data_IF_491319977865
#
_entry.id   IF_491319977865
#
_cell.length_a   1.000
_cell.length_b   1.000
_cell.length_c   1.000
_cell.angle_alpha   90.00
_cell.angle_beta   90.00
_cell.angle_gamma   90.00
#
_symmetry.space_group_name_H-M   'P 1'
#
loop_
_entity.id
_entity.type
_entity.pdbx_description
1 polymer ?
#
# COMPACT_ATOMS: atom_id res chain seq x y z
N UNK A 1 -2.37 22.11 -7.52
CA UNK A 1 -3.17 20.78 -6.96
C UNK A 1 -1.43 19.91 -6.44
N UNK A 2 -1.38 19.97 -5.99
CA UNK A 2 0.24 19.07 -5.79
C UNK A 2 -0.60 17.87 -6.32
N UNK A 3 0.65 17.11 -6.98
CA UNK A 3 -0.07 15.31 -7.85
C UNK A 3 0.38 14.34 -7.06
N UNK A 4 -0.22 14.29 -6.06
CA UNK A 4 -0.28 12.71 -5.34
C UNK A 4 -0.79 11.87 -6.72
N UNK A 5 -0.39 10.92 -6.08
CA UNK A 5 -0.76 9.19 -7.00
C UNK A 5 -1.07 7.62 -5.63
N UNK A 6 -1.54 7.28 -6.37
CA UNK A 6 -1.41 5.64 -5.70
C UNK A 6 -0.85 4.66 -6.59
N UNK A 7 -0.05 3.86 -5.37
CA UNK A 7 1.29 3.35 -6.03
C UNK A 7 0.65 1.75 -5.42
N UNK A 8 0.62 0.91 -6.46
CA UNK A 8 0.47 -0.64 -6.03
C UNK A 8 1.95 -1.27 -5.76
N UNK A 9 2.47 -1.66 -4.88
CA UNK A 9 3.37 -2.74 -4.75
C UNK A 9 3.34 -4.01 -4.37
N UNK A 10 4.04 -4.68 -4.37
CA UNK A 10 3.96 -5.90 -3.95
C UNK A 10 5.20 -6.76 -3.05
N UNK A 11 5.25 -7.36 -1.69
CA UNK A 11 6.46 -7.58 -1.18
C UNK A 11 5.73 -8.64 -0.02
N UNK A 12 7.36 -8.85 0.90
CA UNK A 12 7.15 -10.33 1.67
C UNK A 12 7.18 -9.39 2.92
N UNK A 13 6.09 -9.66 4.26
CA UNK A 13 6.01 -9.36 5.30
C UNK A 13 6.96 -9.73 6.17
N UNK A 14 8.37 -9.14 6.31
CA UNK A 14 9.61 -9.58 7.29
C UNK A 14 9.56 -8.88 8.66
N UNK A 15 8.31 -7.89 9.21
CA UNK A 15 8.09 -7.53 10.51
C UNK A 15 7.09 -6.43 10.46
N UNK A 16 5.90 -7.07 11.72
CA UNK A 16 4.92 -6.33 11.50
C UNK A 16 4.88 -5.95 12.93
N UNK A 17 4.14 -4.37 13.70
CA UNK A 17 3.99 -3.71 14.81
C UNK A 17 2.51 -3.36 14.59
N UNK A 18 2.00 -2.76 15.90
CA UNK A 18 0.65 -1.83 16.59
C UNK A 18 1.71 -0.99 17.53
N UNK A 19 1.27 0.10 16.98
CA UNK A 19 1.89 1.15 17.97
C UNK A 19 0.45 1.81 18.55
N UNK A 20 0.43 1.60 20.02
CA UNK A 20 -0.82 2.61 20.93
C UNK A 20 -0.22 3.02 21.72
N UNK A 21 -1.17 3.82 22.82
CA UNK A 21 -0.55 4.96 23.97
C UNK A 21 0.38 3.91 24.42
N UNK A 22 0.17 2.89 25.08
CA UNK A 22 1.19 1.98 25.34
C UNK A 22 1.97 1.69 25.09
N UNK A 23 2.64 2.03 24.18
CA UNK A 23 3.81 1.78 23.28
C UNK A 23 3.21 0.48 21.89
N UNK A 24 4.55 0.20 21.21
CA UNK A 24 4.68 -0.49 20.46
C UNK A 24 4.82 -1.89 20.80
N UNK A 25 4.14 -3.15 19.93
CA UNK A 25 3.83 -4.36 20.42
C UNK A 25 3.91 -5.24 18.87
N UNK A 26 5.13 -6.13 19.43
CA UNK A 26 4.79 -7.08 17.89
C UNK A 26 3.79 -7.87 17.43
N UNK A 27 3.28 -7.91 15.62
CA UNK A 27 2.08 -8.12 15.41
C UNK A 27 2.79 -9.65 14.49
N UNK A 28 2.52 -11.09 14.74
CA UNK A 28 2.83 -12.03 13.90
C UNK A 28 2.06 -12.43 12.57
N UNK A 29 1.06 -11.59 12.87
CA UNK A 29 0.07 -12.69 12.07
C UNK A 29 0.24 -12.30 10.07
N UNK A 30 0.85 -11.45 9.91
CA UNK A 30 1.50 -11.27 8.35
C UNK A 30 2.66 -11.78 8.10
N UNK A 31 3.28 -11.86 9.15
CA UNK A 31 4.93 -12.31 8.92
C UNK A 31 5.23 -13.38 7.96
N UNK A 32 5.90 -13.72 7.21
CA UNK A 32 6.66 -14.10 5.86
C UNK A 32 5.26 -14.68 5.04
N UNK A 33 4.22 -13.67 5.11
CA UNK A 33 3.12 -13.70 4.05
C UNK A 33 4.08 -12.68 2.65
N UNK A 34 3.42 -13.35 1.24
CA UNK A 34 3.47 -11.95 0.15
C UNK A 34 2.08 -11.31 -0.09
N UNK A 35 2.46 -9.90 0.00
CA UNK A 35 1.29 -9.29 0.54
C UNK A 35 0.77 -8.08 -1.00
N UNK A 36 0.05 -7.22 -0.83
CA UNK A 36 -0.10 -6.20 -2.23
C UNK A 36 -0.69 -4.80 -1.52
N UNK A 37 0.61 -3.89 -1.01
CA UNK A 37 0.31 -2.37 -0.48
C UNK A 37 0.33 -1.54 -1.33
N UNK A 38 -0.82 -0.41 -0.87
CA UNK A 38 -1.38 0.46 -1.48
C UNK A 38 -1.05 1.33 -0.78
N UNK A 39 -0.22 2.46 -1.52
CA UNK A 39 0.22 3.91 -0.82
C UNK A 39 -0.64 4.77 -1.20
N UNK A 40 -0.70 5.71 -1.07
CA UNK A 40 -0.48 7.24 -1.56
C UNK A 40 0.38 7.97 -1.31
N UNK A 41 1.09 8.57 -2.38
CA UNK A 41 2.54 8.80 -2.78
C UNK A 41 2.08 10.23 -3.21
N UNK A 42 2.55 11.24 -2.30
CA UNK A 42 2.56 12.80 -2.78
C UNK A 42 4.04 13.49 -2.99
N UNK A 43 3.76 14.37 -4.21
CA UNK A 43 5.06 15.14 -4.73
C UNK A 43 6.06 15.28 -4.13
N UNK A 44 6.25 15.29 -2.89
CA UNK A 44 7.53 15.36 -1.98
C UNK A 44 8.66 14.16 -1.40
N UNK A 45 7.37 12.92 -2.36
CA UNK A 45 7.58 11.34 -2.04
C UNK A 45 7.36 10.83 -0.70
N UNK A 46 6.89 11.37 0.15
CA UNK A 46 6.31 11.06 1.61
C UNK A 46 4.64 9.98 0.69
N UNK A 47 4.72 8.94 1.79
CA UNK A 47 3.63 7.61 1.74
C UNK A 47 2.70 7.95 2.66
N UNK A 48 1.41 7.15 2.49
CA UNK A 48 0.58 6.98 3.33
C UNK A 48 0.37 5.67 2.97
N UNK A 49 0.83 4.48 3.95
CA UNK A 49 -0.13 3.38 3.55
C UNK A 49 -1.87 3.48 3.86
N UNK A 50 -2.50 2.88 2.40
CA UNK A 50 -3.54 3.16 2.62
C UNK A 50 -4.52 1.94 3.18
N UNK A 51 -3.58 0.38 2.77
CA UNK A 51 -4.27 -0.82 2.69
C UNK A 51 -3.26 -1.71 2.00
N UNK A 52 -3.58 -3.10 3.35
CA UNK A 52 -2.18 -4.24 3.09
C UNK A 52 -3.41 -4.93 2.55
N UNK A 53 -3.51 -6.08 1.74
CA UNK A 53 -4.32 -7.12 0.76
C UNK A 53 -3.50 -8.70 0.24
N UNK A 54 -4.24 -9.46 0.55
CA UNK A 54 -3.49 -10.73 0.13
C UNK A 54 -3.35 -10.94 -1.07
N UNK A 55 -4.25 -10.24 -2.36
CA UNK A 55 -4.24 -10.70 -3.60
C UNK A 55 -4.63 -9.47 -3.95
N UNK A 56 -3.88 -9.78 -6.03
CA UNK A 56 -3.80 -8.82 -6.39
C UNK A 56 -5.49 -7.64 -7.21
N UNK A 57 -6.15 -8.94 -7.55
CA UNK A 57 -7.23 -8.07 -7.45
C UNK A 57 -8.18 -7.27 -6.19
N UNK A 58 -7.78 -7.73 -5.26
CA UNK A 58 -8.20 -6.61 -4.39
C UNK A 58 -7.58 -5.36 -3.94
N UNK A 59 -6.29 -5.66 -4.54
CA UNK A 59 -5.46 -4.50 -4.47
C UNK A 59 -5.65 -3.33 -5.16
N UNK A 60 -6.05 -3.50 -6.79
CA UNK A 60 -6.56 -3.07 -8.03
C UNK A 60 -8.00 -2.37 -7.30
N UNK A 61 -8.54 -3.08 -7.02
CA UNK A 61 -10.02 -2.62 -6.72
C UNK A 61 -9.92 -1.68 -5.64
N UNK A 62 -9.28 -1.58 -4.64
CA UNK A 62 -9.17 -0.69 -3.40
C UNK A 62 -8.19 0.43 -3.90
N UNK A 63 -7.48 0.55 -4.82
CA UNK A 63 -6.33 1.62 -5.63
C UNK A 63 -7.43 2.11 -6.13
N UNK A 64 -8.10 1.80 -7.48
CA UNK A 64 -9.41 2.37 -7.97
C UNK A 64 -10.16 3.25 -7.29
N UNK A 65 -10.54 2.42 -6.29
CA UNK A 65 -11.81 2.91 -5.50
C UNK A 65 -11.12 4.25 -4.98
N UNK A 66 -10.08 4.52 -4.05
CA UNK A 66 -9.59 5.67 -3.47
C UNK A 66 -8.78 6.94 -4.71
N UNK A 67 -8.19 6.20 -5.66
CA UNK A 67 -8.12 7.26 -6.79
C UNK A 67 -9.17 7.74 -7.69
N UNK A 68 -10.52 7.29 -7.79
CA UNK A 68 -11.78 7.70 -7.94
C UNK A 68 -12.26 9.19 -7.22
N UNK A 69 -12.29 8.16 -5.55
CA UNK A 69 -12.70 9.16 -4.61
C UNK A 69 -11.81 10.95 -5.13
N UNK A 70 -10.35 10.84 -4.72
CA UNK A 70 -9.56 11.59 -4.47
C UNK A 70 -8.87 12.00 -6.22
N UNK A 71 -9.64 11.30 -7.08
CA UNK A 71 -9.03 12.02 -8.33
C UNK A 71 -7.38 11.91 -8.69
N UNK A 72 -6.79 10.77 -8.18
CA UNK A 72 -5.27 10.15 -8.38
C UNK A 72 -5.43 9.15 -9.29
N UNK A 73 -4.01 9.18 -9.95
CA UNK A 73 -3.74 8.01 -10.67
C UNK A 73 -3.41 7.32 -10.13
N UNK A 74 -3.33 5.70 -10.72
CA UNK A 74 -3.10 4.67 -10.30
C UNK A 74 -1.51 4.15 -10.73
N UNK A 75 -0.39 3.80 -10.08
CA UNK A 75 0.96 3.66 -10.65
C UNK A 75 1.17 1.99 -10.03
N UNK A 76 0.78 1.01 -11.08
CA UNK A 76 0.42 -0.51 -11.26
C UNK A 76 2.11 -0.88 -10.99
N UNK A 77 3.15 -0.64 -10.22
CA UNK A 77 4.54 -1.08 -10.10
C UNK A 77 4.58 -2.78 -9.86
N UNK A 78 3.66 -3.55 -9.99
CA UNK A 78 3.40 -4.57 -9.89
C UNK A 78 3.86 -5.06 -10.96
N UNK A 79 3.36 -4.54 -11.90
CA UNK A 79 2.93 -4.95 -13.50
C UNK A 79 4.36 -4.53 -14.02
N UNK A 80 5.10 -3.26 -13.68
CA UNK A 80 5.99 -2.80 -13.98
C UNK A 80 7.37 -3.39 -14.01
N UNK A 81 7.10 -4.16 -12.79
CA UNK A 81 8.46 -5.30 -12.47
C UNK A 81 8.48 -6.33 -13.60
N UNK A 82 7.42 -6.96 -14.34
CA UNK A 82 7.36 -7.59 -14.58
C UNK A 82 7.43 -7.92 -16.10
N UNK A 83 8.36 -6.82 -16.71
CA UNK A 83 8.63 -6.72 -18.06
C UNK A 83 10.39 -6.19 -18.51
#
# INVERSE_FOLDING_TARGET
>A
MSKARIEITKGMVDWQEHFTDAGRRPVLDMIGREVFFIDMVEEDGSRLNLWIVDTYEKAIFYAESAAHSEGYAVDDLVLAEGK
#
